data_IF_813404342891
#
_entry.id   IF_813404342891
#
_cell.length_a   1.000
_cell.length_b   1.000
_cell.length_c   1.000
_cell.angle_alpha   90.00
_cell.angle_beta   90.00
_cell.angle_gamma   90.00
#
_symmetry.space_group_name_H-M   'P 1'
#
loop_
_entity.id
_entity.type
_entity.pdbx_description
1 polymer ?
#
# COMPACT_ATOMS: atom_id res chain seq x y z
N UNK A 1 4.45 -13.57 -11.54
CA UNK A 1 3.98 -12.35 -10.41
C UNK A 1 5.48 -11.56 -10.66
N UNK A 2 5.37 -10.06 -10.86
CA UNK A 2 6.44 -9.41 -11.64
C UNK A 2 6.75 -8.85 -9.78
N UNK A 3 7.56 -9.13 -9.42
CA UNK A 3 8.64 -8.04 -8.73
C UNK A 3 8.37 -6.45 -7.99
N UNK A 4 7.81 -6.73 -6.25
CA UNK A 4 7.70 -5.97 -5.88
C UNK A 4 8.74 -4.75 -5.40
N UNK A 5 9.60 -4.94 -6.95
CA UNK A 5 11.09 -4.73 -6.47
C UNK A 5 11.36 -3.96 -7.76
N UNK A 6 10.68 -2.93 -8.20
CA UNK A 6 10.97 -1.57 -8.40
C UNK A 6 12.02 -0.66 -6.97
N UNK A 7 11.37 -0.67 -6.14
CA UNK A 7 11.65 0.21 -5.03
C UNK A 7 12.75 -0.13 -3.76
N UNK A 8 13.00 -1.58 -3.47
CA UNK A 8 14.06 -2.07 -2.63
C UNK A 8 15.03 -2.51 -3.12
N UNK A 9 15.66 -2.36 -4.78
CA UNK A 9 16.61 -3.01 -5.76
C UNK A 9 17.05 -1.61 -5.12
N UNK A 10 16.69 -0.49 -5.08
CA UNK A 10 17.35 0.72 -4.85
C UNK A 10 18.38 0.77 -3.61
N UNK A 11 18.06 -0.11 -2.70
CA UNK A 11 18.48 -0.10 -1.34
C UNK A 11 19.62 -1.24 -1.31
N UNK A 12 20.18 -1.79 -2.05
CA UNK A 12 20.79 -2.97 -2.50
C UNK A 12 22.32 -2.72 -2.85
N UNK A 13 22.43 -1.59 -2.98
CA UNK A 13 24.05 -0.67 -3.53
C UNK A 13 24.61 -0.25 -2.34
N UNK A 14 24.74 -1.41 -1.30
CA UNK A 14 26.33 -0.72 -0.06
C UNK A 14 27.05 -2.02 -0.18
N UNK A 15 27.82 -1.48 -1.12
CA UNK A 15 29.61 -2.44 -1.19
C UNK A 15 29.96 -3.83 -0.42
N UNK A 16 30.48 -4.70 -0.93
CA UNK A 16 31.55 -5.74 -0.84
C UNK A 16 32.67 -5.90 -1.50
N UNK A 17 33.74 -4.87 -1.34
CA UNK A 17 34.26 -5.00 -2.36
C UNK A 17 34.84 -6.36 -2.37
N UNK A 18 35.70 -6.30 -3.80
CA UNK A 18 36.31 -7.39 -4.31
C UNK A 18 37.63 -7.87 -3.80
N UNK A 19 37.96 -9.08 -3.84
CA UNK A 19 39.43 -9.35 -3.73
C UNK A 19 39.36 -10.63 -4.23
N UNK A 20 40.56 -10.64 -5.35
CA UNK A 20 41.66 -11.66 -6.23
C UNK A 20 41.43 -12.74 -6.49
N UNK A 21 41.24 -13.42 -7.07
CA UNK A 21 41.97 -15.07 -7.87
C UNK A 21 43.38 -15.17 -7.51
N UNK A 22 43.98 -16.24 -6.89
CA UNK A 22 45.01 -17.40 -7.49
C UNK A 22 44.90 -18.77 -6.71
N UNK A 23 45.19 -19.47 -7.74
CA UNK A 23 45.52 -20.89 -7.79
C UNK A 23 45.83 -21.48 -6.94
N UNK A 24 45.54 -23.03 -7.01
CA UNK A 24 46.50 -23.76 -6.33
C UNK A 24 46.97 -24.97 -6.89
N UNK A 25 47.61 -25.75 -6.78
CA UNK A 25 48.58 -26.61 -7.37
C UNK A 25 47.95 -28.10 -6.42
N UNK A 26 47.59 -28.75 -7.74
CA UNK A 26 47.67 -29.99 -7.42
C UNK A 26 48.38 -30.97 -6.60
N UNK A 27 47.93 -31.22 -5.35
CA UNK A 27 48.71 -32.29 -4.16
C UNK A 27 47.89 -32.90 -4.29
N UNK A 28 48.44 -34.21 -4.53
CA UNK A 28 47.35 -35.72 -4.36
C UNK A 28 47.92 -36.03 -2.97
N UNK A 29 47.60 -35.79 -1.81
CA UNK A 29 47.70 -36.26 -0.81
C UNK A 29 46.02 -36.23 -0.18
N UNK A 30 46.05 -37.18 0.19
CA UNK A 30 44.68 -37.96 1.00
C UNK A 30 44.42 -36.66 2.11
N UNK A 31 43.35 -35.95 1.21
CA UNK A 31 43.21 -34.16 2.38
C UNK A 31 41.71 -34.53 3.06
N UNK A 32 41.73 -34.61 4.12
CA UNK A 32 40.67 -34.93 4.57
C UNK A 32 39.67 -33.79 3.80
N UNK A 33 38.33 -34.64 3.95
CA UNK A 33 36.98 -33.60 3.17
C UNK A 33 35.93 -33.44 4.66
N UNK A 34 35.61 -32.03 4.43
CA UNK A 34 34.18 -32.05 5.11
C UNK A 34 33.03 -32.14 4.68
N UNK A 35 32.00 -31.71 5.26
CA UNK A 35 30.67 -31.24 4.60
C UNK A 35 30.42 -29.95 5.32
N UNK A 36 30.18 -29.01 4.16
CA UNK A 36 29.46 -27.53 4.54
C UNK A 36 28.17 -28.19 3.63
N UNK A 37 27.00 -27.90 4.95
CA UNK A 37 25.60 -28.01 5.12
C UNK A 37 24.88 -26.53 4.69
N UNK A 38 24.47 -25.73 3.68
CA UNK A 38 23.73 -24.85 3.95
C UNK A 38 22.28 -24.79 4.39
N UNK A 39 21.85 -24.36 5.07
CA UNK A 39 20.45 -24.37 5.35
C UNK A 39 19.76 -23.19 4.43
N UNK A 40 18.62 -23.20 3.92
CA UNK A 40 17.65 -22.21 3.83
C UNK A 40 16.77 -21.30 4.99
N UNK A 41 16.01 -20.66 5.23
CA UNK A 41 15.50 -19.67 6.00
C UNK A 41 14.53 -20.42 7.03
N UNK A 42 14.21 -21.66 6.79
CA UNK A 42 13.11 -22.27 7.90
C UNK A 42 14.40 -23.61 8.15
N UNK A 43 15.32 -23.52 8.68
CA UNK A 43 16.94 -24.29 8.97
C UNK A 43 16.52 -25.60 8.49
N UNK A 44 16.34 -25.96 7.14
CA UNK A 44 16.34 -26.70 6.57
C UNK A 44 17.33 -27.16 5.63
N UNK A 45 17.60 -28.03 5.29
CA UNK A 45 18.92 -28.43 4.00
C UNK A 45 18.89 -28.49 2.83
N UNK A 46 19.14 -26.85 2.20
CA UNK A 46 19.25 -26.72 1.00
C UNK A 46 20.25 -27.08 0.16
N UNK A 47 21.60 -27.02 0.55
CA UNK A 47 22.77 -27.35 -0.12
C UNK A 47 23.84 -28.04 0.43
N UNK A 48 24.26 -29.06 -0.46
CA UNK A 48 25.68 -29.61 0.46
C UNK A 48 26.67 -29.55 -0.52
N UNK A 49 27.73 -29.43 0.16
CA UNK A 49 29.66 -29.13 -0.31
C UNK A 49 30.06 -30.25 0.15
N UNK A 50 30.79 -30.47 -0.59
CA UNK A 50 32.02 -31.26 -0.02
C UNK A 50 33.51 -30.67 -0.41
N UNK A 51 34.04 -30.29 0.90
CA UNK A 51 35.22 -29.37 0.34
C UNK A 51 36.67 -30.30 1.22
N UNK A 52 37.60 -29.69 0.75
CA UNK A 52 38.72 -30.60 0.79
C UNK A 52 39.37 -29.28 2.13
N UNK A 53 40.04 -30.35 3.42
CA UNK A 53 40.62 -29.07 4.64
C UNK A 53 41.35 -28.10 3.85
N UNK A 54 41.06 -26.76 4.21
CA UNK A 54 41.96 -25.86 4.07
C UNK A 54 41.55 -25.00 2.74
N UNK A 55 40.53 -25.50 1.67
CA UNK A 55 40.02 -25.03 0.05
C UNK A 55 39.30 -23.63 0.88
N UNK A 56 39.39 -22.83 0.10
CA UNK A 56 38.55 -21.64 0.35
C UNK A 56 36.79 -21.84 -0.76
N UNK A 57 36.38 -21.39 0.31
CA UNK A 57 34.21 -21.32 0.08
C UNK A 57 34.36 -20.26 -0.68
N UNK A 58 34.06 -20.51 -2.02
CA UNK A 58 33.48 -19.33 -2.92
C UNK A 58 32.01 -19.10 -2.68
N UNK A 59 31.73 -18.43 -1.62
CA UNK A 59 30.56 -17.96 -1.60
C UNK A 59 29.33 -17.03 -2.61
N UNK A 60 30.18 -16.61 -3.56
CA UNK A 60 29.75 -15.88 -4.87
C UNK A 60 29.31 -16.35 -5.82
N UNK A 61 29.65 -17.86 -6.10
CA UNK A 61 29.65 -18.79 -6.83
C UNK A 61 27.77 -19.68 -6.25
N UNK A 62 27.64 -19.07 -5.22
CA UNK A 62 26.22 -20.09 -4.68
C UNK A 62 25.17 -19.33 -5.24
N UNK A 63 24.22 -19.83 -6.24
CA UNK A 63 23.46 -19.34 -6.64
C UNK A 63 22.59 -19.64 -5.64
N UNK A 64 21.50 -18.36 -4.79
CA UNK A 64 20.81 -18.31 -4.17
C UNK A 64 19.53 -17.25 -4.33
N UNK A 65 19.23 -17.58 -6.02
CA UNK A 65 17.92 -16.92 -6.53
C UNK A 65 16.41 -17.83 -5.78
N UNK A 66 17.26 -19.22 -6.09
CA UNK A 66 16.24 -20.48 -5.31
C UNK A 66 15.48 -20.07 -3.68
N UNK A 67 16.64 -19.19 -3.26
CA UNK A 67 15.95 -18.99 -1.64
C UNK A 67 14.77 -17.70 -1.72
N UNK A 68 14.74 -16.85 -3.67
CA UNK A 68 13.44 -15.89 -3.34
C UNK A 68 12.46 -16.51 -3.22
N UNK A 69 11.23 -16.08 -2.27
CA UNK A 69 9.97 -16.82 -2.38
C UNK A 69 9.09 -15.61 -1.64
N UNK A 70 7.79 -14.94 -2.50
CA UNK A 70 6.82 -14.48 -1.86
C UNK A 70 5.58 -15.21 -0.49
N UNK A 71 5.45 -14.79 0.21
CA UNK A 71 4.87 -15.12 1.27
C UNK A 71 3.74 -15.02 1.30
N UNK A 72 3.03 -13.81 0.81
CA UNK A 72 1.90 -13.50 0.35
C UNK A 72 1.88 -12.65 -0.63
N UNK A 73 0.66 -12.05 -1.66
CA UNK A 73 0.62 -11.18 -1.91
C UNK A 73 1.29 -9.57 -1.93
N UNK A 74 1.80 -9.53 -0.33
CA UNK A 74 2.54 -7.87 0.18
C UNK A 74 3.73 -8.33 0.94
N UNK A 75 3.97 -9.77 1.01
CA UNK A 75 5.55 -10.11 1.95
C UNK A 75 6.16 -10.97 0.93
N UNK A 76 7.70 -9.97 0.96
CA UNK A 76 8.35 -10.73 -0.54
C UNK A 76 9.30 -11.07 0.94
N UNK A 77 10.51 -12.27 0.39
CA UNK A 77 11.44 -12.48 1.62
C UNK A 77 12.67 -12.94 0.23
N UNK A 78 13.87 -12.70 0.13
CA UNK A 78 15.08 -12.56 -0.65
C UNK A 78 16.42 -12.98 0.62
N UNK A 79 16.88 -13.62 0.12
CA UNK A 79 18.68 -13.82 0.66
C UNK A 79 19.66 -12.65 0.95
N UNK A 80 19.55 -12.46 2.19
CA UNK A 80 20.67 -11.44 2.50
C UNK A 80 22.21 -11.63 2.91
N UNK A 81 22.27 -12.66 3.51
CA UNK A 81 23.55 -12.77 4.06
C UNK A 81 23.65 -13.69 4.65
N UNK A 82 24.40 -15.10 4.36
CA UNK A 82 24.98 -15.73 5.40
C UNK A 82 25.25 -15.48 6.81
N UNK A 83 25.13 -16.63 8.35
CA UNK A 83 25.02 -16.38 9.15
C UNK A 83 26.73 -16.03 9.81
N UNK A 84 27.18 -16.96 9.07
CA UNK A 84 28.80 -17.75 8.96
C UNK A 84 29.19 -17.35 7.73
N UNK A 85 30.59 -16.85 7.67
CA UNK A 85 31.06 -17.10 6.15
C UNK A 85 32.96 -17.32 6.84
N UNK A 86 33.23 -19.01 7.12
CA UNK A 86 34.53 -18.99 7.14
C UNK A 86 35.15 -19.29 6.04
N UNK A 87 36.60 -18.76 5.96
CA UNK A 87 37.03 -19.01 4.91
C UNK A 87 37.66 -20.06 4.38
N UNK A 88 37.83 -21.16 5.49
CA UNK A 88 38.08 -22.43 5.11
C UNK A 88 37.71 -23.31 5.84
N UNK A 89 37.70 -24.25 5.81
CA UNK A 89 36.63 -25.47 6.95
C UNK A 89 37.92 -26.34 7.46
N UNK A 90 37.70 -27.02 8.29
CA UNK A 90 38.71 -27.86 9.08
C UNK A 90 37.58 -28.87 10.34
N UNK A 91 36.71 -28.63 9.77
CA UNK A 91 35.19 -29.82 10.31
C UNK A 91 33.82 -29.38 9.29
N UNK A 92 32.96 -30.58 9.25
CA UNK A 92 31.56 -30.49 8.99
C UNK A 92 30.77 -28.90 9.74
N UNK A 93 30.64 -28.20 8.86
CA UNK A 93 30.06 -26.97 9.68
C UNK A 93 28.61 -26.58 8.63
N UNK A 94 27.61 -25.80 9.17
CA UNK A 94 26.31 -25.74 9.20
C UNK A 94 26.20 -24.00 8.60
N UNK A 95 26.20 -23.80 7.94
CA UNK A 95 25.80 -22.36 7.04
C UNK A 95 24.00 -21.95 6.96
N UNK A 96 23.60 -21.14 8.12
CA UNK A 96 22.16 -20.39 7.61
C UNK A 96 21.89 -19.85 6.89
N UNK A 97 21.13 -19.46 5.94
CA UNK A 97 20.77 -18.29 4.88
C UNK A 97 19.87 -17.39 6.00
N UNK A 98 20.62 -16.04 5.49
CA UNK A 98 19.69 -15.29 6.37
C UNK A 98 19.10 -14.01 5.66
N UNK A 99 17.37 -14.31 6.00
CA UNK A 99 16.62 -13.20 5.52
C UNK A 99 16.49 -11.70 5.31
N UNK A 100 16.24 -10.95 4.15
CA UNK A 100 15.82 -9.46 4.42
C UNK A 100 14.06 -9.90 3.76
N UNK A 101 13.40 -9.47 4.84
CA UNK A 101 11.84 -9.80 4.81
C UNK A 101 11.19 -8.50 4.00
N UNK A 102 10.82 -7.95 3.40
CA UNK A 102 9.94 -6.73 3.07
C UNK A 102 8.39 -7.13 2.84
N UNK A 103 7.70 -6.09 3.44
CA UNK A 103 6.18 -6.22 3.51
C UNK A 103 5.53 -5.10 3.18
N UNK A 104 4.73 -5.14 2.56
CA UNK A 104 3.57 -3.49 2.31
C UNK A 104 2.49 -3.52 3.53
N UNK A 105 2.38 -2.18 4.43
CA UNK A 105 1.17 -2.26 5.25
C UNK A 105 0.64 -1.22 4.65
N UNK A 106 -1.16 -1.12 4.64
CA UNK A 106 -1.59 0.13 4.69
C UNK A 106 -2.18 0.39 5.80
N UNK A 107 -1.82 1.30 6.41
CA UNK A 107 -2.05 1.93 8.09
C UNK A 107 -3.37 3.05 7.60
N UNK A 108 -3.41 3.08 6.20
CA UNK A 108 -4.75 4.51 6.00
C UNK A 108 -5.20 4.35 4.72
N UNK A 109 -6.62 4.71 4.54
CA UNK A 109 -7.34 4.77 3.20
C UNK A 109 -7.90 5.93 3.14
N UNK A 110 -7.77 6.38 1.91
CA UNK A 110 -8.12 7.88 1.59
C UNK A 110 -9.39 8.05 2.50
N UNK A 111 -9.38 9.31 2.78
CA UNK A 111 -10.84 10.11 3.79
C UNK A 111 -11.80 10.87 2.62
N UNK A 112 -11.66 11.24 1.29
CA UNK A 112 -12.61 11.27 0.64
C UNK A 112 -13.20 10.40 -0.05
N UNK A 113 -14.58 10.06 0.10
CA UNK A 113 -15.19 8.68 -0.64
C UNK A 113 -16.52 9.53 -1.25
N UNK A 114 -16.73 10.36 -1.22
CA UNK A 114 -17.98 11.48 -1.91
C UNK A 114 -17.02 12.89 -2.74
N UNK A 115 -18.02 12.39 -3.63
CA UNK A 115 -17.46 13.20 -5.22
C UNK A 115 -18.92 13.92 -5.06
N UNK A 116 -18.80 15.08 -5.57
CA UNK A 116 -19.79 16.28 -6.20
C UNK A 116 -19.94 16.80 -7.94
N UNK A 117 -18.50 16.52 -8.23
CA UNK A 117 -18.42 17.19 -9.57
C UNK A 117 -17.72 15.95 -10.10
N UNK A 118 -18.16 15.35 -11.01
CA UNK A 118 -17.60 14.19 -11.91
C UNK A 118 -16.32 14.38 -12.51
N UNK A 119 -15.78 15.69 -12.74
CA UNK A 119 -14.21 16.22 -13.78
C UNK A 119 -13.12 16.36 -12.76
N UNK A 120 -13.47 15.89 -11.53
CA UNK A 120 -12.03 16.12 -10.52
C UNK A 120 -11.27 14.72 -10.80
N UNK A 121 -10.25 15.03 -10.19
CA UNK A 121 -9.14 13.83 -9.92
C UNK A 121 -9.41 13.54 -8.19
N UNK A 122 -9.06 12.00 -8.47
CA UNK A 122 -9.72 11.19 -7.38
C UNK A 122 -9.05 11.47 -6.09
N UNK A 123 -8.92 11.89 -5.39
CA UNK A 123 -8.12 12.30 -4.06
C UNK A 123 -7.69 11.30 -3.10
N UNK A 124 -6.38 11.24 -2.88
CA UNK A 124 -5.80 9.83 -1.96
C UNK A 124 -5.30 10.67 -0.86
N UNK A 125 -5.57 11.64 -0.42
CA UNK A 125 -5.65 12.28 0.98
C UNK A 125 -6.25 11.54 1.82
N UNK A 126 -5.68 11.33 3.21
CA UNK A 126 -5.93 9.89 3.92
C UNK A 126 -5.40 9.02 4.02
N UNK A 127 -4.73 8.59 3.19
CA UNK A 127 -4.05 7.34 2.32
C UNK A 127 -2.58 7.38 3.08
N UNK A 128 -2.17 5.96 3.72
CA UNK A 128 -0.68 5.84 4.56
C UNK A 128 -0.07 4.77 4.41
N UNK A 129 0.58 4.34 3.51
CA UNK A 129 1.10 3.17 2.75
C UNK A 129 2.77 3.05 3.33
N UNK A 130 3.21 2.22 3.93
CA UNK A 130 4.56 2.12 4.48
C UNK A 130 5.34 0.80 3.78
N UNK A 131 6.40 0.47 3.76
CA UNK A 131 7.04 -0.64 3.57
C UNK A 131 7.81 -1.36 4.68
N UNK A 132 7.96 -2.08 5.15
CA UNK A 132 8.49 -2.87 6.45
C UNK A 132 9.57 -3.59 5.85
N UNK A 133 10.50 -3.48 6.62
CA UNK A 133 12.08 -4.14 6.35
C UNK A 133 12.21 -5.02 7.13
N UNK A 134 12.75 -6.21 7.68
CA UNK A 134 13.11 -7.09 8.52
C UNK A 134 14.41 -8.12 8.21
N UNK A 135 15.52 -7.34 8.53
CA UNK A 135 17.02 -8.36 8.58
C UNK A 135 17.15 -8.84 9.16
N UNK A 136 17.97 -10.04 8.65
CA UNK A 136 18.47 -11.09 10.04
C UNK A 136 20.13 -11.04 9.27
N UNK A 137 20.79 -10.08 10.80
CA UNK A 137 21.88 -9.29 10.55
C UNK A 137 22.87 -10.17 11.76
N UNK A 138 24.00 -11.31 11.03
CA UNK A 138 24.99 -11.84 12.50
C UNK A 138 25.62 -10.86 12.86
N UNK A 139 25.52 -10.59 14.08
CA UNK A 139 26.45 -10.15 15.22
C UNK A 139 27.29 -10.84 16.59
N UNK A 140 28.43 -10.66 16.57
CA UNK A 140 29.10 -11.29 17.06
C UNK A 140 29.57 -10.48 18.34
N UNK A 141 29.13 -11.47 19.33
CA UNK A 141 29.14 -10.80 20.93
C UNK A 141 30.00 -12.15 21.94
N UNK A 142 30.52 -11.96 22.08
CA UNK A 142 31.46 -12.40 23.47
C UNK A 142 31.91 -13.99 23.13
N UNK A 143 32.88 -13.99 21.49
CA UNK A 143 33.28 -15.13 20.61
C UNK A 143 31.74 -15.75 20.14
N UNK A 144 30.57 -15.59 20.28
CA UNK A 144 29.24 -16.27 19.67
C UNK A 144 28.69 -15.30 18.74
N UNK A 145 28.52 -15.75 17.30
CA UNK A 145 27.39 -15.33 16.48
C UNK A 145 25.94 -15.74 17.01
N UNK A 146 25.33 -14.11 16.98
CA UNK A 146 23.73 -14.23 17.45
C UNK A 146 23.51 -13.97 16.18
N UNK A 147 22.15 -13.81 15.85
CA UNK A 147 21.65 -13.39 14.66
C UNK A 147 20.05 -12.16 15.72
N UNK A 148 20.71 -11.49 15.04
CA UNK A 148 19.69 -10.19 15.17
C UNK A 148 18.77 -9.64 14.01
N UNK A 149 17.21 -9.11 14.26
CA UNK A 149 16.53 -8.52 13.26
C UNK A 149 16.43 -6.88 13.12
N UNK A 150 17.20 -6.35 12.30
CA UNK A 150 17.23 -4.80 12.37
C UNK A 150 15.56 -4.73 11.46
N UNK A 151 14.94 -3.39 12.59
CA UNK A 151 13.53 -3.28 11.69
C UNK A 151 13.91 -1.88 11.04
N UNK A 152 13.09 -1.97 9.70
CA UNK A 152 12.96 -0.29 9.00
C UNK A 152 11.99 0.15 8.59
N UNK A 153 11.29 1.12 8.47
CA UNK A 153 9.80 1.56 7.94
C UNK A 153 10.03 2.51 6.96
N UNK A 154 9.25 2.64 5.68
CA UNK A 154 9.57 3.78 4.63
C UNK A 154 8.26 3.99 4.17
N UNK A 155 7.95 5.74 3.74
CA UNK A 155 6.81 5.92 3.28
C UNK A 155 6.70 6.12 2.14
N UNK A 156 5.79 4.79 1.42
CA UNK A 156 5.41 4.94 -0.22
C UNK A 156 4.46 6.01 -0.72
N UNK A 157 3.59 6.73 0.74
CA UNK A 157 2.09 6.72 -0.17
C UNK A 157 2.43 7.87 -1.29
N UNK A 158 3.36 8.68 -1.22
CA UNK A 158 3.52 9.60 -2.25
C UNK A 158 3.52 8.94 -4.00
N UNK A 159 4.16 7.53 -3.88
CA UNK A 159 4.34 6.76 -4.91
C UNK A 159 3.40 6.00 -5.26
N UNK A 160 2.29 5.67 -4.57
CA UNK A 160 0.45 5.42 -4.91
C UNK A 160 -0.35 6.29 -5.60
N UNK A 161 -0.88 5.09 -6.72
CA UNK A 161 -2.11 6.13 -7.69
C UNK A 161 -3.23 5.72 -7.99
N UNK A 162 -4.44 6.21 -7.82
CA UNK A 162 -5.40 5.77 -7.99
C UNK A 162 -6.25 5.42 -9.34
N UNK A 163 -6.14 3.95 -10.08
CA UNK A 163 -6.85 3.63 -11.40
C UNK A 163 -8.34 3.59 -10.98
N UNK A 164 -9.32 3.93 -11.91
CA UNK A 164 -9.17 5.08 -13.05
C UNK A 164 -8.19 6.25 -11.82
N UNK A 165 -7.45 7.18 -12.83
CA UNK A 165 -7.05 8.95 -11.85
C UNK A 165 -8.42 10.00 -11.71
N UNK A 166 -9.22 9.83 -12.91
CA UNK A 166 -10.40 10.70 -13.20
C UNK A 166 -11.51 10.16 -12.96
N UNK A 167 -12.66 11.04 -12.40
CA UNK A 167 -13.49 10.34 -11.75
C UNK A 167 -14.64 10.02 -12.93
N UNK A 168 -14.72 10.95 -13.58
CA UNK A 168 -15.58 11.16 -14.78
C UNK A 168 -14.98 9.22 -15.87
N UNK A 169 -14.51 9.13 -15.27
CA UNK A 169 -13.81 7.41 -15.99
C UNK A 169 -14.09 6.96 -14.76
N UNK A 170 -14.21 6.78 -13.65
CA UNK A 170 -14.71 5.81 -12.43
C UNK A 170 -16.08 5.93 -12.82
N UNK A 171 -17.38 6.99 -12.91
CA UNK A 171 -18.17 6.62 -13.12
C UNK A 171 -19.14 6.47 -14.65
N UNK A 172 -18.43 5.80 -15.07
CA UNK A 172 -19.00 5.67 -16.75
C UNK A 172 -20.21 5.00 -16.46
N UNK A 173 -20.37 3.46 -15.33
CA UNK A 173 -21.46 2.86 -15.55
C UNK A 173 -22.35 3.53 -14.52
N UNK A 174 -22.29 4.05 -13.51
CA UNK A 174 -22.99 5.27 -12.26
C UNK A 174 -22.55 5.64 -11.12
N UNK A 175 -23.43 5.91 -10.43
CA UNK A 175 -22.63 6.86 -9.30
C UNK A 175 -21.84 6.43 -8.18
N UNK A 176 -21.66 5.17 -8.11
CA UNK A 176 -20.80 4.44 -7.58
C UNK A 176 -19.72 3.60 -7.89
N UNK A 177 -18.66 3.44 -7.60
CA UNK A 177 -17.43 3.27 -8.43
C UNK A 177 -16.21 2.83 -7.26
N UNK A 178 -15.67 1.49 -7.86
CA UNK A 178 -14.49 0.88 -6.73
C UNK A 178 -13.44 1.57 -7.30
N UNK A 179 -12.67 2.19 -6.89
CA UNK A 179 -11.07 2.47 -6.68
C UNK A 179 -10.35 1.63 -6.57
N UNK A 180 -9.24 1.57 -7.11
CA UNK A 180 -7.92 0.51 -6.75
C UNK A 180 -6.90 1.38 -7.21
N UNK A 181 -6.07 1.31 -5.57
CA UNK A 181 -4.91 1.83 -5.45
C UNK A 181 -3.63 1.10 -5.42
N UNK A 182 -2.63 1.47 -6.64
CA UNK A 182 -1.09 0.45 -6.58
C UNK A 182 -0.01 1.67 -6.49
N UNK A 183 0.90 1.27 -6.27
CA UNK A 183 2.03 1.55 -5.66
C UNK A 183 3.11 1.84 -7.28
N UNK A 184 3.74 2.74 -7.02
CA UNK A 184 4.65 3.04 -8.74
C UNK A 184 5.03 1.41 -9.20
N UNK A 185 4.70 1.67 -10.44
CA UNK A 185 5.33 1.15 -11.46
C UNK A 185 4.46 -0.90 -11.37
N UNK A 186 3.63 -0.78 -10.11
CA UNK A 186 3.08 -2.38 -10.17
C UNK A 186 2.05 -2.29 -10.66
N UNK A 187 1.32 -3.62 -10.81
CA UNK A 187 0.53 -4.28 -11.86
C UNK A 187 -0.57 -4.54 -11.21
N UNK A 188 -0.34 -4.98 -9.74
CA UNK A 188 -1.44 -5.07 -8.36
C UNK A 188 -1.93 -4.13 -7.47
N UNK A 189 -3.13 -4.22 -7.35
CA UNK A 189 -3.47 -3.30 -6.43
C UNK A 189 -3.31 -3.35 -4.78
N UNK A 190 -2.67 -2.44 -3.79
CA UNK A 190 -2.28 -2.76 -2.61
C UNK A 190 -3.77 -2.46 -1.86
N UNK A 191 -4.84 -1.82 -2.23
CA UNK A 191 -5.97 -1.63 -1.82
C UNK A 191 -6.74 -1.42 -2.48
N UNK A 192 -8.42 -1.30 -2.36
CA UNK A 192 -9.82 -0.74 -2.88
C UNK A 192 -10.75 -0.06 -2.16
N UNK A 193 -11.20 0.95 -2.48
CA UNK A 193 -12.30 1.48 -1.37
C UNK A 193 -13.46 1.80 -2.55
N UNK A 194 -14.82 2.44 -2.16
CA UNK A 194 -15.63 2.34 -2.53
C UNK A 194 -15.84 3.97 -2.96
N UNK A 195 -16.08 4.33 -4.08
CA UNK A 195 -16.65 6.27 -3.79
C UNK A 195 -17.95 6.59 -4.68
N UNK A 196 -18.54 7.15 -3.94
CA UNK A 196 -19.61 7.60 -4.65
C UNK A 196 -20.05 9.64 -5.25
N UNK A 197 -20.65 9.58 -6.39
CA UNK A 197 -20.59 10.96 -7.14
C UNK A 197 -21.78 11.46 -6.79
N UNK A 198 -22.29 12.68 -6.25
CA UNK A 198 -23.44 13.08 -6.27
C UNK A 198 -23.77 14.14 -7.05
N UNK A 199 -23.99 14.01 -8.44
CA UNK A 199 -24.52 14.89 -9.25
C UNK A 199 -25.56 16.03 -8.73
N UNK A 200 -25.55 16.89 -8.83
CA UNK A 200 -26.46 18.39 -8.74
C UNK A 200 -27.14 17.96 -7.39
N UNK A 201 -25.92 17.80 -6.29
CA UNK A 201 -26.12 17.87 -4.79
C UNK A 201 -26.52 18.87 -4.69
N UNK A 202 -27.78 19.13 -3.50
CA UNK A 202 -28.02 20.64 -3.31
C UNK A 202 -29.55 21.38 -4.68
N UNK A 203 -29.18 20.47 -5.81
CA UNK A 203 -30.08 21.20 -6.75
C UNK A 203 -31.54 20.52 -6.28
N UNK A 204 -32.61 20.87 -5.28
CA UNK A 204 -33.63 20.09 -5.38
C UNK A 204 -34.94 20.76 -6.12
N UNK A 205 -34.49 21.67 -6.51
CA UNK A 205 -35.80 22.07 -7.68
C UNK A 205 -35.43 21.71 -8.75
N UNK A 206 -33.99 21.02 -9.09
CA UNK A 206 -33.58 20.25 -10.40
C UNK A 206 -33.96 21.32 -11.52
N UNK A 207 -33.01 22.64 -11.54
CA UNK A 207 -33.38 23.94 -12.59
C UNK A 207 -32.24 23.77 -12.96
N UNK A 208 -30.76 22.85 -12.67
CA UNK A 208 -29.40 22.52 -12.98
C UNK A 208 -28.57 24.35 -11.59
N UNK A 209 -29.38 24.58 -10.78
CA UNK A 209 -28.65 25.56 -10.05
C UNK A 209 -28.86 25.57 -8.23
N UNK A 210 -27.73 25.20 -7.41
CA UNK A 210 -27.97 25.34 -6.34
C UNK A 210 -27.97 26.95 -5.81
N UNK A 211 -29.70 27.40 -5.55
CA UNK A 211 -29.52 29.05 -4.86
C UNK A 211 -30.50 28.46 -3.25
N UNK A 212 -30.97 29.58 -3.48
CA UNK A 212 -32.03 30.14 -2.10
C UNK A 212 -33.72 29.08 -2.27
N UNK A 213 -33.64 28.87 -3.61
CA UNK A 213 -35.17 28.56 -3.69
C UNK A 213 -35.13 26.77 -3.41
N UNK A 214 -33.68 26.25 -3.56
CA UNK A 214 -33.70 24.76 -3.07
C UNK A 214 -33.62 24.33 -1.92
N UNK A 215 -32.92 25.70 -1.12
CA UNK A 215 -33.25 25.50 0.07
C UNK A 215 -34.83 25.62 0.64
N UNK A 216 -35.46 26.31 0.26
CA UNK A 216 -36.55 26.97 0.72
C UNK A 216 -37.71 25.11 0.19
N UNK A 217 -37.33 25.05 -1.46
CA UNK A 217 -38.13 23.08 -1.30
C UNK A 217 -37.72 22.49 -0.24
N UNK A 218 -36.54 22.33 -0.04
CA UNK A 218 -36.07 21.56 0.99
C UNK A 218 -37.10 21.57 2.00
N UNK A 219 -37.16 22.63 2.72
CA UNK A 219 -38.08 23.07 3.51
C UNK A 219 -39.37 22.59 3.50
N UNK A 220 -40.20 22.77 2.77
CA UNK A 220 -41.15 22.94 2.14
C UNK A 220 -41.85 21.87 2.26
N UNK A 221 -40.77 20.74 1.81
CA UNK A 221 -40.62 19.02 1.49
C UNK A 221 -41.10 18.61 3.54
N UNK A 222 -39.81 19.14 4.10
CA UNK A 222 -39.79 18.49 5.19
C UNK A 222 -41.02 19.08 6.17
N UNK A 223 -41.27 19.99 6.27
CA UNK A 223 -42.69 20.37 7.06
C UNK A 223 -44.05 19.62 6.79
N UNK A 224 -44.06 19.06 5.07
CA UNK A 224 -45.56 18.37 4.38
C UNK A 224 -44.90 17.29 4.94
N UNK A 225 -43.51 16.33 5.19
CA UNK A 225 -43.46 15.24 5.98
C UNK A 225 -44.32 15.04 7.16
N UNK A 226 -43.63 16.23 7.88
CA UNK A 226 -43.76 16.75 9.46
C UNK A 226 -44.89 16.43 9.80
N UNK A 227 -45.85 17.18 9.40
CA UNK A 227 -47.71 17.35 9.07
C UNK A 227 -48.25 16.39 8.96
N UNK A 228 -47.94 14.85 8.59
CA UNK A 228 -48.22 13.33 7.96
C UNK A 228 -48.55 13.95 6.71
N UNK A 229 -48.20 14.77 5.75
CA UNK A 229 -48.21 14.61 4.77
C UNK A 229 -47.39 13.91 3.14
N UNK A 230 -47.76 13.30 2.56
CA UNK A 230 -47.50 12.23 1.75
C UNK A 230 -46.46 13.69 0.53
N UNK A 231 -45.32 12.80 0.60
CA UNK A 231 -44.53 13.31 -0.62
C UNK A 231 -44.34 11.98 -1.66
N UNK A 232 -44.62 12.29 -2.89
CA UNK A 232 -44.22 10.85 -3.16
C UNK A 232 -42.54 10.59 -3.61
N UNK A 233 -42.25 9.18 -3.63
CA UNK A 233 -40.76 8.98 -3.65
C UNK A 233 -40.16 9.35 -4.76
N UNK A 234 -39.93 10.59 -5.06
CA UNK A 234 -38.87 10.43 -6.03
C UNK A 234 -37.57 10.49 -5.65
N UNK A 235 -37.33 9.54 -6.03
CA UNK A 235 -35.72 8.97 -5.65
C UNK A 235 -34.44 10.04 -5.88
N UNK A 236 -34.78 10.77 -7.10
CA UNK A 236 -33.61 11.56 -7.51
C UNK A 236 -34.37 13.15 -6.44
N UNK A 237 -35.01 13.27 -6.11
CA UNK A 237 -35.47 14.43 -5.13
C UNK A 237 -34.74 14.23 -4.16
N UNK A 238 -34.81 13.20 -3.65
CA UNK A 238 -33.85 13.11 -1.84
C UNK A 238 -32.51 12.33 -2.23
N UNK A 239 -32.25 12.01 -3.62
CA UNK A 239 -30.60 12.17 -3.66
C UNK A 239 -29.93 13.58 -3.79
N UNK A 240 -30.74 14.49 -4.96
CA UNK A 240 -30.09 15.87 -4.60
C UNK A 240 -30.53 16.43 -3.47
N UNK A 241 -31.21 16.53 -2.77
CA UNK A 241 -31.62 17.38 -1.72
C UNK A 241 -31.39 16.71 -0.55
N UNK A 242 -31.02 15.72 0.34
CA UNK A 242 -30.56 15.33 1.24
C UNK A 242 -28.82 15.49 0.69
N UNK A 243 -28.92 16.71 1.58
CA UNK A 243 -27.54 17.62 1.76
C UNK A 243 -26.47 16.89 2.50
N UNK A 244 -26.86 16.60 3.78
CA UNK A 244 -25.80 15.54 4.78
C UNK A 244 -26.10 14.56 4.36
N UNK A 245 -26.49 14.08 3.83
CA UNK A 245 -26.46 12.28 3.34
C UNK A 245 -26.63 11.25 4.51
N UNK A 246 -27.42 11.60 4.88
CA UNK A 246 -27.90 10.69 6.30
C UNK A 246 -29.41 10.04 5.95
N UNK A 247 -29.70 9.79 4.60
CA UNK A 247 -31.04 9.33 4.16
C UNK A 247 -32.73 9.94 3.92
N UNK A 248 -32.44 11.28 4.94
CA UNK A 248 -33.70 11.74 5.15
C UNK A 248 -33.66 13.33 4.93
N UNK A 249 -35.16 14.22 4.82
CA UNK A 249 -34.82 15.10 4.18
C UNK A 249 -35.21 15.92 5.39
N UNK A 250 -34.57 16.78 6.24
CA UNK A 250 -34.85 17.17 7.01
C UNK A 250 -34.51 19.09 7.25
N UNK A 251 -34.77 19.63 7.87
CA UNK A 251 -34.40 21.28 8.65
C UNK A 251 -32.87 21.58 7.96
N UNK A 252 -31.71 20.51 8.60
CA UNK A 252 -30.61 20.13 8.99
C UNK A 252 -30.07 20.64 6.95
N UNK A 253 -30.58 19.91 6.12
CA UNK A 253 -30.50 20.15 4.57
C UNK A 253 -30.57 21.47 4.31
N UNK A 254 -31.80 22.07 4.63
CA UNK A 254 -32.32 23.07 3.86
C UNK A 254 -30.86 24.18 4.38
N UNK A 255 -30.48 23.98 5.73
CA UNK A 255 -29.53 24.67 6.13
C UNK A 255 -28.04 24.44 5.17
N UNK A 256 -27.62 23.24 5.03
CA UNK A 256 -26.73 23.32 4.26
C UNK A 256 -26.24 23.63 3.05
N UNK A 257 -27.82 23.60 2.62
CA UNK A 257 -27.68 24.28 1.02
C UNK A 257 -27.71 25.28 1.23
N UNK A 258 -28.38 26.06 1.57
CA UNK A 258 -28.30 27.40 1.97
C UNK A 258 -27.22 27.75 2.60
N UNK A 259 -26.28 27.30 3.35
CA UNK A 259 -24.82 27.67 3.61
C UNK A 259 -23.83 27.79 2.28
N UNK A 260 -24.37 26.70 1.41
CA UNK A 260 -23.33 26.39 -0.34
C UNK A 260 -23.73 27.47 -0.62
N UNK A 261 -24.98 28.14 -1.01
CA UNK A 261 -25.27 29.04 -1.35
C UNK A 261 -25.37 29.88 -1.28
N UNK A 262 -25.13 30.67 0.37
CA UNK A 262 -24.16 32.18 1.02
C UNK A 262 -23.14 32.18 0.71
N UNK A 263 -21.78 30.94 0.61
CA UNK A 263 -20.73 31.24 0.73
C UNK A 263 -20.34 31.26 -1.17
N UNK A 264 -20.97 30.57 -1.99
CA UNK A 264 -21.04 31.01 -3.26
C UNK A 264 -20.92 31.90 -3.93
N UNK A 265 -22.30 32.89 -3.34
CA UNK A 265 -22.97 34.20 -3.52
C UNK A 265 -21.58 35.53 -3.41
N UNK A 266 -20.73 35.10 -2.68
CA UNK A 266 -19.69 35.63 -1.83
C UNK A 266 -18.38 35.18 -2.74
N UNK A 267 -18.47 34.46 -3.60
CA UNK A 267 -17.33 34.13 -4.68
C UNK A 267 -16.32 32.61 -4.22
N UNK A 268 -17.23 32.27 -3.20
CA UNK A 268 -16.42 31.47 -2.53
C UNK A 268 -17.27 29.58 -2.73
N UNK A 269 -16.78 28.97 -3.90
CA UNK A 269 -17.30 27.91 -4.15
C UNK A 269 -16.65 26.77 -2.74
N UNK A 270 -17.67 26.95 -1.59
CA UNK A 270 -17.35 25.71 -0.79
C UNK A 270 -17.19 24.46 -1.08
N UNK A 271 -16.26 23.63 -0.34
CA UNK A 271 -16.25 22.04 -0.21
C UNK A 271 -17.32 21.51 0.46
N UNK A 272 -18.30 20.71 -0.21
CA UNK A 272 -19.52 19.93 0.36
C UNK A 272 -18.87 19.31 1.64
N UNK A 273 -17.69 18.08 1.35
CA UNK A 273 -17.50 17.20 2.05
C UNK A 273 -16.92 18.31 3.49
N UNK A 274 -16.65 19.65 3.40
CA UNK A 274 -16.16 20.39 4.61
C UNK A 274 -17.52 20.87 5.50
N UNK A 275 -18.59 21.61 4.79
CA UNK A 275 -19.75 21.31 5.25
C UNK A 275 -20.63 20.46 5.53
N UNK A 276 -20.63 19.58 4.77
CA UNK A 276 -21.26 18.34 5.75
C UNK A 276 -20.61 18.08 7.15
N UNK A 277 -19.28 17.87 7.51
CA UNK A 277 -18.80 17.42 8.52
C UNK A 277 -18.64 18.05 9.70
N UNK A 278 -18.47 19.48 9.04
CA UNK A 278 -19.10 20.94 9.98
C UNK A 278 -20.04 21.36 11.34
N UNK A 279 -21.02 20.52 10.86
CA UNK A 279 -22.30 20.46 11.52
C UNK A 279 -22.90 19.22 12.40
#
# INVERSE_FOLDING_TARGET
>A
MKKLLSAVTALMVMTATASYTVHAEENEQNTQQYTVTFLDFDDKEWLKLTVSEGDVIDYSAIDTSSLHRYKDIYTEQVFSSWDITPETVAKDTTIRALALTASISIDGIPDKTHYFYADEVIDLKGLSVMINVEKEVPVERSGKVIIVTEKSKMDVTSSCEARPKLLKDAFTQGKTAEIKVYPINEDQPITSYTVNCHPQHGDANANGKVDAVDSAAVLRIYTNIATGGYVESDRELIYRADADLDGKLTANDASIILSYYTAASAHIIPDWNTLISGT
#
